data_IF_683019213281
#
_entry.id   IF_683019213281
#
_cell.length_a   1.000
_cell.length_b   1.000
_cell.length_c   1.000
_cell.angle_alpha   90.00
_cell.angle_beta   90.00
_cell.angle_gamma   90.00
#
_symmetry.space_group_name_H-M   'P 1'
#
loop_
_entity.id
_entity.type
_entity.pdbx_description
1 polymer ?
#
# COMPACT_ATOMS: atom_id res chain seq x y z
N UNK A 1 -13.11 3.23 10.00
CA UNK A 1 -12.99 3.40 8.88
C UNK A 1 -13.49 2.60 7.34
N UNK A 2 -14.02 3.19 6.41
CA UNK A 2 -14.24 2.64 4.97
C UNK A 2 -13.13 3.05 4.42
N UNK A 3 -12.55 2.24 2.93
CA UNK A 3 -12.17 2.43 1.83
C UNK A 3 -12.59 2.47 0.22
N UNK A 4 -12.24 3.59 -0.45
CA UNK A 4 -12.63 3.35 -1.93
C UNK A 4 -11.65 3.65 -2.66
N UNK A 5 -11.58 3.38 -4.23
CA UNK A 5 -10.63 3.28 -5.41
C UNK A 5 -10.36 2.34 -5.44
N UNK A 6 -9.03 2.43 -5.50
CA UNK A 6 -8.03 1.23 -5.96
C UNK A 6 -7.04 0.51 -4.47
N UNK A 7 -8.55 -0.06 -3.69
CA UNK A 7 -8.32 -1.14 -2.75
C UNK A 7 -7.61 -1.99 -3.28
N UNK A 8 -6.22 -3.03 -2.22
CA UNK A 8 -6.00 -3.83 -2.14
C UNK A 8 -7.08 -4.80 -1.69
N UNK A 9 -6.98 -5.57 -2.52
CA UNK A 9 -7.73 -7.50 -1.57
C UNK A 9 -6.77 -7.61 -0.42
N UNK A 10 -7.67 -8.06 0.73
CA UNK A 10 -6.71 -8.48 2.33
C UNK A 10 -5.77 -9.65 2.04
N UNK A 11 -4.40 -9.97 1.96
CA UNK A 11 -3.55 -10.80 2.18
C UNK A 11 -2.71 -11.06 0.27
N UNK A 12 -2.71 -9.63 -0.60
CA UNK A 12 -2.46 -9.41 -1.81
C UNK A 12 -0.61 -9.09 -1.59
N UNK A 13 0.24 -9.35 -2.29
CA UNK A 13 1.40 -9.09 -2.26
C UNK A 13 1.87 -7.93 -2.92
N UNK A 14 0.54 -7.25 -3.45
CA UNK A 14 0.91 -5.86 -4.24
C UNK A 14 1.19 -4.88 -3.71
N UNK A 15 0.64 -4.48 -1.99
CA UNK A 15 1.00 -3.07 -1.74
C UNK A 15 2.46 -2.23 -1.89
N UNK A 16 1.86 -0.87 -1.76
CA UNK A 16 3.11 -0.03 -1.66
C UNK A 16 4.27 -0.39 -0.90
N UNK A 17 5.27 -0.28 -1.23
CA UNK A 17 6.83 -0.25 -1.03
C UNK A 17 7.71 1.21 -0.20
N UNK A 18 7.18 1.86 0.70
CA UNK A 18 8.13 3.26 0.54
C UNK A 18 9.46 2.92 0.47
N UNK A 19 10.44 3.71 -0.10
CA UNK A 19 11.71 4.05 -1.06
C UNK A 19 12.54 4.65 0.58
N UNK A 20 12.13 4.91 1.52
CA UNK A 20 12.31 5.53 2.79
C UNK A 20 12.25 4.52 3.82
N UNK A 21 12.96 4.59 4.92
CA UNK A 21 12.39 4.20 5.85
C UNK A 21 11.03 4.60 7.20
N UNK A 22 10.10 5.72 6.14
CA UNK A 22 8.88 5.84 6.88
C UNK A 22 8.20 4.68 7.28
N UNK A 23 7.74 4.61 7.91
CA UNK A 23 6.16 3.74 7.97
C UNK A 23 5.14 4.36 8.66
N UNK A 24 3.86 3.81 7.95
CA UNK A 24 2.63 4.15 8.34
C UNK A 24 2.29 3.79 10.08
N UNK A 25 1.53 4.27 10.50
CA UNK A 25 1.27 4.74 12.16
C UNK A 25 0.45 2.94 12.20
N UNK A 26 1.37 2.32 13.34
CA UNK A 26 1.08 0.52 13.76
C UNK A 26 -0.13 0.89 14.57
N UNK A 27 -1.05 1.94 15.14
CA UNK A 27 -2.19 2.04 15.41
C UNK A 27 -2.95 3.06 15.37
N UNK A 28 -3.57 3.71 15.45
CA UNK A 28 -4.29 5.18 15.78
C UNK A 28 -5.75 5.11 16.73
N UNK A 29 -6.20 5.89 16.98
CA UNK A 29 -7.60 6.28 17.83
C UNK A 29 -8.80 6.95 16.46
N UNK A 30 -9.78 6.09 16.57
CA UNK A 30 -10.98 6.47 16.03
C UNK A 30 -12.40 5.74 16.68
N UNK A 31 -13.27 7.00 16.32
CA UNK A 31 -14.42 7.06 16.96
C UNK A 31 -15.27 5.77 16.58
N UNK A 32 -16.50 5.49 17.66
CA UNK A 32 -17.07 4.51 17.27
C UNK A 32 -18.73 4.75 17.51
N UNK A 33 -19.52 5.17 17.33
CA UNK A 33 -20.96 5.49 17.73
C UNK A 33 -21.03 4.44 18.87
N UNK A 34 -22.29 4.86 19.81
CA UNK A 34 -22.29 4.33 20.71
C UNK A 34 -23.17 2.23 20.52
N UNK A 35 -23.88 3.08 19.31
CA UNK A 35 -24.36 0.97 18.91
C UNK A 35 -23.54 0.62 18.39
N UNK A 36 -22.70 1.27 17.92
CA UNK A 36 -21.15 0.23 17.31
C UNK A 36 -20.18 -0.37 18.59
N UNK A 37 -19.86 0.39 19.41
CA UNK A 37 -19.05 0.34 20.22
C UNK A 37 -19.84 -1.19 21.53
N UNK A 38 -20.83 -0.43 21.78
CA UNK A 38 -21.83 -1.51 22.49
C UNK A 38 -21.70 -2.89 21.71
N UNK A 39 -21.71 -2.75 20.43
CA UNK A 39 -22.20 -4.58 19.51
C UNK A 39 -20.27 -4.82 20.11
N UNK A 40 -19.67 -4.26 19.97
CA UNK A 40 -17.95 -4.81 19.95
C UNK A 40 -17.59 -4.96 20.96
N UNK A 41 -18.21 -4.60 22.48
CA UNK A 41 -17.94 -5.30 23.90
C UNK A 41 -18.67 -6.34 23.53
N UNK A 42 -19.82 -6.60 23.37
CA UNK A 42 -20.43 -7.46 23.18
C UNK A 42 -19.83 -8.89 22.42
N UNK A 43 -19.53 -8.28 21.37
CA UNK A 43 -19.41 -9.53 20.39
C UNK A 43 -18.09 -9.95 21.24
N UNK A 44 -17.02 -9.18 21.55
CA UNK A 44 -15.87 -9.42 21.85
C UNK A 44 -16.08 -10.72 23.48
N UNK A 45 -16.84 -9.99 24.23
CA UNK A 45 -17.51 -10.86 25.77
C UNK A 45 -17.90 -12.15 24.55
N UNK A 46 -19.14 -12.27 24.08
CA UNK A 46 -19.54 -13.30 23.54
C UNK A 46 -18.33 -14.55 23.08
N UNK A 47 -17.70 -13.83 22.10
CA UNK A 47 -16.49 -15.00 21.58
C UNK A 47 -15.49 -15.60 22.28
N UNK A 48 -14.93 -14.63 23.62
CA UNK A 48 -13.81 -14.71 24.30
C UNK A 48 -14.70 -15.64 25.50
N UNK A 49 -15.82 -15.79 26.08
CA UNK A 49 -16.26 -16.70 27.10
C UNK A 49 -16.58 -18.32 26.33
N UNK A 50 -17.28 -18.34 24.76
CA UNK A 50 -17.71 -19.13 23.92
C UNK A 50 -15.73 -19.89 24.02
N UNK A 51 -14.71 -19.52 23.31
CA UNK A 51 -13.59 -20.27 22.83
C UNK A 51 -13.17 -21.29 23.63
N UNK A 52 -13.18 -22.23 22.69
CA UNK A 52 -12.30 -23.67 23.55
C UNK A 52 -11.21 -23.75 24.02
N UNK A 53 -11.06 -23.96 25.05
CA UNK A 53 -9.52 -23.91 25.99
C UNK A 53 -9.16 -22.56 26.28
N UNK A 54 -9.94 -21.44 26.34
CA UNK A 54 -9.65 -19.94 26.78
C UNK A 54 -9.18 -20.00 28.13
N UNK A 55 -8.27 -19.51 28.26
CA UNK A 55 -7.78 -19.36 29.85
C UNK A 55 -8.68 -18.33 30.76
N UNK A 56 -8.80 -19.16 31.78
CA UNK A 56 -9.91 -18.35 32.63
C UNK A 56 -9.25 -16.44 33.09
N UNK A 57 -8.26 -15.93 32.84
CA UNK A 57 -7.66 -14.55 33.21
C UNK A 57 -8.13 -13.89 32.03
N UNK A 58 -8.33 -14.49 30.97
CA UNK A 58 -9.07 -13.81 29.83
C UNK A 58 -10.49 -13.93 29.52
N UNK A 59 -11.09 -14.77 30.32
CA UNK A 59 -12.85 -14.43 30.58
C UNK A 59 -12.84 -13.80 32.05
N UNK A 60 -12.21 -13.36 32.74
CA UNK A 60 -12.29 -12.53 34.03
C UNK A 60 -11.88 -11.14 33.17
N UNK A 61 -10.71 -11.16 32.35
CA UNK A 61 -10.32 -9.78 31.64
C UNK A 61 -11.82 -9.12 31.35
N UNK A 62 -12.34 -10.05 29.92
CA UNK A 62 -13.78 -9.42 29.12
C UNK A 62 -14.62 -8.96 29.67
N UNK A 63 -14.93 -9.80 31.01
CA UNK A 63 -15.96 -9.43 32.03
C UNK A 63 -15.59 -8.06 32.73
N UNK A 64 -14.67 -8.09 33.16
CA UNK A 64 -14.59 -6.51 33.51
C UNK A 64 -14.19 -5.28 32.98
N UNK A 65 -14.27 -5.96 31.47
CA UNK A 65 -13.65 -4.33 30.66
C UNK A 65 -15.42 -4.49 30.36
N UNK A 66 -16.12 -5.08 30.41
CA UNK A 66 -17.49 -4.79 29.63
C UNK A 66 -18.50 -4.39 30.92
N UNK A 67 -18.08 -4.60 31.99
CA UNK A 67 -18.53 -3.89 33.16
C UNK A 67 -18.05 -2.61 33.37
N UNK A 68 -16.93 -2.05 32.89
CA UNK A 68 -16.93 -0.98 33.04
C UNK A 68 -18.26 -0.12 32.60
N UNK A 69 -17.92 -0.58 31.07
CA UNK A 69 -19.26 -0.10 29.80
C UNK A 69 -20.60 -0.28 29.73
N UNK A 70 -21.00 -1.40 30.29
CA UNK A 70 -22.12 -1.68 30.64
C UNK A 70 -23.15 -2.01 31.75
N UNK A 71 -22.44 -2.17 32.77
CA UNK A 71 -23.09 -1.80 34.67
C UNK A 71 -22.44 -1.09 34.90
N UNK A 72 -21.04 -0.55 34.97
CA UNK A 72 -20.09 0.39 36.10
C UNK A 72 -20.66 1.73 35.39
N UNK A 73 -19.09 1.96 34.99
CA UNK A 73 -19.10 4.01 34.80
C UNK A 73 -19.86 4.74 34.05
N UNK A 74 -20.00 3.74 33.10
CA UNK A 74 -20.84 3.97 31.58
C UNK A 74 -21.91 3.59 31.59
N UNK A 75 -22.55 3.28 32.33
CA UNK A 75 -24.10 2.22 31.81
C UNK A 75 -24.55 2.15 30.62
N UNK A 76 -25.20 1.28 30.24
CA UNK A 76 -25.49 0.60 28.48
C UNK A 76 -24.65 1.39 27.85
N UNK A 77 -23.36 1.41 27.73
CA UNK A 77 -22.56 1.94 26.67
C UNK A 77 -22.71 4.04 26.44
N UNK A 78 -23.09 4.40 27.32
CA UNK A 78 -23.45 5.60 27.56
C UNK A 78 -24.49 5.85 26.56
N UNK A 79 -25.54 5.16 26.25
CA UNK A 79 -26.71 5.23 25.50
C UNK A 79 -27.60 6.36 26.05
N UNK A 80 -27.57 6.81 27.02
CA UNK A 80 -28.04 8.37 27.25
C UNK A 80 -27.72 9.46 26.46
N UNK A 81 -26.51 9.48 26.02
CA UNK A 81 -25.63 10.34 25.49
C UNK A 81 -25.33 10.07 24.02
N UNK A 82 -25.82 8.99 23.71
CA UNK A 82 -25.76 8.50 22.27
C UNK A 82 -25.59 9.47 21.00
N UNK A 83 -26.28 10.64 21.15
CA UNK A 83 -26.00 11.59 19.84
C UNK A 83 -25.21 12.90 20.58
N UNK A 84 -24.69 12.67 21.48
CA UNK A 84 -23.64 13.94 22.47
C UNK A 84 -22.31 13.51 22.23
N UNK A 85 -22.00 12.02 21.48
CA UNK A 85 -20.68 12.11 20.94
C UNK A 85 -20.31 10.99 20.92
N UNK A 86 -19.27 10.07 20.62
CA UNK A 86 -18.99 9.12 20.27
C UNK A 86 -17.71 8.46 21.10
N UNK A 87 -17.34 7.03 20.96
CA UNK A 87 -16.35 6.22 22.18
C UNK A 87 -14.54 6.45 21.40
N UNK A 88 -14.18 6.88 21.14
CA UNK A 88 -12.79 6.52 21.00
C UNK A 88 -12.19 5.42 21.40
N UNK A 89 -11.68 4.71 20.54
CA UNK A 89 -11.13 3.44 20.79
C UNK A 89 -9.64 3.09 19.65
N UNK A 90 -9.11 2.32 20.82
CA UNK A 90 -7.64 2.19 19.86
C UNK A 90 -7.92 0.86 18.75
N UNK A 91 -6.95 1.31 17.23
CA UNK A 91 -6.83 0.30 16.16
C UNK A 91 -6.09 0.21 15.83
N UNK A 92 -5.64 -1.45 15.61
CA UNK A 92 -4.65 -1.57 15.50
C UNK A 92 -4.50 -1.27 13.69
N UNK A 93 -3.39 -1.20 12.94
CA UNK A 93 -2.86 -0.95 11.59
C UNK A 93 -2.95 -2.30 11.23
N UNK A 94 -4.07 -3.57 10.60
CA UNK A 94 -3.84 -4.53 10.04
C UNK A 94 -2.53 -5.33 9.04
N UNK A 95 -1.86 -3.94 8.66
CA UNK A 95 -0.75 -4.57 8.18
C UNK A 95 1.05 -4.49 8.95
N UNK A 96 0.44 -3.49 10.55
CA UNK A 96 1.34 -3.98 11.15
C UNK A 96 1.40 -4.47 12.59
N UNK A 97 0.12 -5.26 12.64
CA UNK A 97 0.00 -6.27 13.73
C UNK A 97 0.83 -6.96 14.46
N UNK A 98 1.85 -7.13 14.12
CA UNK A 98 3.29 -7.84 14.40
C UNK A 98 4.36 -6.68 14.85
N UNK A 99 4.04 -5.62 14.50
CA UNK A 99 4.97 -4.45 15.28
C UNK A 99 4.53 -4.16 17.01
N UNK A 100 5.40 -3.65 17.66
CA UNK A 100 5.61 -3.73 18.96
C UNK A 100 4.58 -2.24 18.93
N UNK A 101 5.31 -1.59 17.65
CA UNK A 101 4.25 -0.04 17.93
C UNK A 101 2.66 -0.32 17.85
N UNK A 102 2.37 -1.15 17.25
CA UNK A 102 0.60 -1.28 17.07
C UNK A 102 0.54 -1.45 18.93
N UNK A 103 1.08 -1.37 19.39
CA UNK A 103 0.70 -1.88 21.20
C UNK A 103 0.71 -0.52 21.63
N UNK A 104 1.00 0.82 21.13
CA UNK A 104 1.27 2.00 21.93
C UNK A 104 -0.16 3.03 22.23
N UNK A 105 -0.87 2.39 21.34
CA UNK A 105 -2.33 3.21 21.35
C UNK A 105 -3.25 2.03 22.64
N UNK A 106 -2.64 2.39 23.72
CA UNK A 106 -3.09 1.29 24.77
C UNK A 106 -4.05 2.03 25.87
N UNK A 107 -4.35 2.95 25.29
CA UNK A 107 -5.79 3.78 26.34
C UNK A 107 -6.93 2.90 26.38
N UNK A 108 -7.75 2.98 27.18
CA UNK A 108 -8.93 2.12 27.00
C UNK A 108 -10.00 3.42 26.96
N UNK A 109 -10.87 2.73 26.04
CA UNK A 109 -12.06 3.26 25.27
C UNK A 109 -12.65 4.29 26.06
N UNK A 110 -12.34 5.53 25.26
CA UNK A 110 -13.17 7.02 26.02
C UNK A 110 -14.14 7.52 25.34
N UNK A 111 -14.47 8.14 26.08
CA UNK A 111 -15.82 9.67 25.75
C UNK A 111 -15.64 10.71 25.18
N UNK A 112 -15.82 11.09 24.31
CA UNK A 112 -15.44 12.93 23.83
C UNK A 112 -16.72 12.79 23.21
N UNK A 113 -17.45 14.38 23.59
CA UNK A 113 -18.38 14.79 22.61
C UNK A 113 -17.99 15.22 21.35
N UNK A 114 -18.93 15.37 20.56
CA UNK A 114 -19.13 15.55 19.00
C UNK A 114 -18.37 17.22 18.80
N UNK A 115 -17.51 17.17 18.21
CA UNK A 115 -16.75 18.41 17.32
C UNK A 115 -15.48 18.57 18.51
N UNK A 116 -15.55 18.01 19.63
CA UNK A 116 -14.33 18.37 20.84
C UNK A 116 -12.81 17.58 19.90
N UNK A 117 -11.93 17.59 21.03
CA UNK A 117 -10.68 16.93 20.69
C UNK A 117 -10.83 15.86 21.54
N UNK A 118 -10.11 14.60 20.74
CA UNK A 118 -9.50 13.63 22.04
C UNK A 118 -8.64 13.83 22.89
N UNK A 119 -8.16 14.76 22.83
CA UNK A 119 -6.93 15.25 23.54
C UNK A 119 -6.12 13.83 23.57
N UNK A 120 -6.04 13.01 22.65
CA UNK A 120 -4.48 11.77 22.69
C UNK A 120 -4.07 12.13 21.19
N UNK A 121 -2.77 11.34 21.60
CA UNK A 121 -1.54 11.61 20.43
C UNK A 121 -2.27 10.17 19.53
N UNK A 122 -1.94 10.69 18.15
CA UNK A 122 -2.46 9.48 17.67
C UNK A 122 -4.44 9.30 17.26
N UNK A 123 -5.02 10.98 17.60
CA UNK A 123 -6.28 10.63 16.97
C UNK A 123 -6.32 10.55 15.65
N UNK A 124 -7.28 10.15 15.15
CA UNK A 124 -7.89 9.67 13.48
C UNK A 124 -7.89 11.69 13.04
N UNK A 125 -6.65 11.63 12.30
CA UNK A 125 -6.79 12.50 11.41
C UNK A 125 -6.79 12.36 9.70
N UNK A 126 -7.25 13.51 8.83
CA UNK A 126 -7.09 13.46 7.56
C UNK A 126 -5.66 13.03 6.93
N UNK A 127 -4.86 13.10 7.99
CA UNK A 127 -3.11 12.29 7.37
C UNK A 127 -2.90 11.15 7.57
N UNK A 128 -3.68 10.08 8.86
CA UNK A 128 -3.78 9.11 9.40
C UNK A 128 -4.45 8.24 8.31
N UNK A 129 -5.61 8.89 7.63
CA UNK A 129 -6.54 8.30 7.05
C UNK A 129 -5.51 8.49 5.55
N UNK A 130 -4.86 9.22 4.84
CA UNK A 130 -3.97 8.98 4.03
C UNK A 130 -2.53 7.93 4.41
N UNK A 131 -2.24 8.15 5.43
CA UNK A 131 -1.48 6.93 5.53
C UNK A 131 -1.96 5.43 5.53
N UNK A 132 -3.26 5.52 6.29
CA UNK A 132 -3.97 4.13 6.09
C UNK A 132 -4.34 4.10 4.80
N UNK A 133 -4.47 5.01 3.69
CA UNK A 133 -5.16 4.96 2.75
C UNK A 133 -3.77 3.75 1.49
N UNK A 134 -2.72 5.19 1.78
CA UNK A 134 -1.71 4.61 0.98
C UNK A 134 -1.29 2.98 1.81
N UNK A 135 -1.29 2.34 2.69
CA UNK A 135 -1.53 0.63 2.59
C UNK A 135 -2.30 0.15 2.45
N UNK A 136 -3.44 0.84 1.84
CA UNK A 136 -4.82 -0.02 0.95
C UNK A 136 -4.48 0.12 -0.48
N UNK A 137 -3.43 0.90 -0.93
CA UNK A 137 -3.21 1.17 -2.62
C UNK A 137 -2.78 0.03 -3.27
N UNK A 138 -3.66 -0.66 -3.62
CA UNK A 138 -3.73 -1.66 -5.24
C UNK A 138 -2.74 -0.82 -6.23
N UNK A 139 -1.31 -1.81 -6.19
CA UNK A 139 -0.66 -1.44 -7.27
C UNK A 139 -0.98 -2.14 -8.72
N UNK A 140 -1.09 -1.74 -10.05
CA UNK A 140 -0.98 -2.65 -10.97
C UNK A 140 0.33 -3.27 -10.99
N UNK A 141 0.18 -5.02 -11.50
CA UNK A 141 1.11 -6.16 -11.40
C UNK A 141 2.47 -5.28 -12.37
N UNK A 142 3.50 -5.33 -12.07
CA UNK A 142 4.64 -4.88 -12.76
C UNK A 142 5.08 -5.23 -14.12
N UNK A 143 4.45 -6.49 -14.64
CA UNK A 143 4.94 -7.01 -16.04
C UNK A 143 5.23 -5.54 -17.00
N UNK A 144 6.26 -5.55 -17.37
CA UNK A 144 7.22 -4.37 -18.21
C UNK A 144 6.74 -5.10 -19.41
N UNK A 145 6.26 -4.44 -20.40
CA UNK A 145 6.49 -4.39 -21.98
C UNK A 145 7.74 -4.51 -22.62
N UNK A 146 7.97 -6.18 -23.30
CA UNK A 146 9.30 -6.00 -23.72
C UNK A 146 9.34 -6.32 -25.58
N UNK A 147 10.33 -6.18 -26.31
CA UNK A 147 10.49 -6.26 -27.39
C UNK A 147 11.85 -6.54 -27.84
N UNK A 148 12.48 -7.41 -28.21
CA UNK A 148 12.07 -8.97 -28.24
C UNK A 148 11.22 -9.54 -26.33
N UNK A 149 10.82 -10.25 -25.94
CA UNK A 149 10.16 -10.17 -25.04
C UNK A 149 10.62 -11.20 -24.06
N UNK A 150 10.17 -12.56 -24.18
CA UNK A 150 10.98 -13.45 -23.03
C UNK A 150 12.59 -13.68 -23.67
N UNK A 151 12.39 -14.25 -25.12
CA UNK A 151 13.94 -14.24 -25.77
C UNK A 151 14.54 -13.65 -26.87
N UNK A 152 15.60 -13.21 -26.71
CA UNK A 152 16.64 -12.16 -26.69
C UNK A 152 18.10 -12.43 -27.43
N UNK A 153 18.63 -11.45 -28.08
CA UNK A 153 19.87 -12.30 -28.55
C UNK A 153 21.08 -11.55 -28.39
N UNK A 154 22.56 -11.99 -28.07
CA UNK A 154 23.46 -11.49 -27.79
C UNK A 154 23.59 -10.22 -28.53
N UNK A 155 23.90 -8.87 -28.41
CA UNK A 155 24.04 -7.60 -28.94
C UNK A 155 22.79 -7.44 -29.28
N UNK A 156 21.58 -7.67 -29.13
CA UNK A 156 20.75 -7.21 -29.67
C UNK A 156 19.74 -6.54 -28.70
N UNK A 157 19.36 -4.95 -29.16
CA UNK A 157 18.82 -4.12 -27.89
C UNK A 157 17.08 -4.44 -27.80
N UNK A 158 16.80 -4.83 -26.44
CA UNK A 158 15.77 -5.41 -26.26
C UNK A 158 15.04 -4.17 -25.62
N UNK A 159 13.96 -3.77 -26.02
CA UNK A 159 13.08 -2.30 -25.38
C UNK A 159 12.25 -2.69 -24.85
N UNK A 160 12.36 -1.78 -23.96
CA UNK A 160 11.39 -2.00 -22.82
C UNK A 160 10.32 -0.75 -22.18
N UNK A 161 9.21 -0.91 -21.93
CA UNK A 161 8.37 0.28 -22.03
C UNK A 161 7.24 -0.27 -20.59
N UNK A 162 6.39 1.00 -20.37
CA UNK A 162 4.97 0.68 -19.30
C UNK A 162 3.80 0.87 -20.32
N UNK A 163 3.02 -0.03 -20.49
CA UNK A 163 2.06 -0.05 -21.55
C UNK A 163 0.93 1.39 -20.30
N UNK A 164 0.54 2.33 -20.44
CA UNK A 164 -0.27 3.12 -20.56
C UNK A 164 -1.77 3.45 -20.39
N UNK A 165 -2.04 1.73 -20.75
CA UNK A 165 -3.48 1.66 -20.09
C UNK A 165 -3.36 0.81 -18.73
N UNK A 166 -2.38 0.27 -18.37
CA UNK A 166 -1.92 -0.31 -17.31
C UNK A 166 -1.44 0.63 -15.99
N UNK A 167 -0.54 1.58 -16.75
CA UNK A 167 0.51 2.32 -15.57
C UNK A 167 -0.17 3.76 -15.40
N UNK A 168 -1.09 3.86 -14.97
CA UNK A 168 -1.97 5.19 -14.67
C UNK A 168 -1.74 5.55 -13.11
N UNK A 169 -2.20 6.59 -13.14
CA UNK A 169 -2.48 6.85 -11.37
C UNK A 169 -3.65 6.22 -11.25
N UNK A 170 -3.56 5.47 -9.41
CA UNK A 170 -4.59 5.10 -8.67
C UNK A 170 -4.42 5.69 -7.61
N UNK A 171 -5.49 5.80 -7.04
CA UNK A 171 -5.90 6.46 -5.31
C UNK A 171 -6.65 5.74 -4.96
N UNK A 172 -6.92 5.94 -3.74
CA UNK A 172 -7.55 5.36 -2.27
C UNK A 172 -7.89 6.41 -1.55
N UNK A 173 -9.48 6.75 -1.07
CA UNK A 173 -9.56 7.20 -0.45
C UNK A 173 -10.32 6.81 1.08
N UNK A 174 -9.80 7.14 2.27
CA UNK A 174 -9.87 6.90 2.99
C UNK A 174 -11.27 7.31 3.48
N UNK A 175 -12.16 7.03 4.78
CA UNK A 175 -13.15 8.15 5.13
C UNK A 175 -13.89 7.50 6.25
N UNK A 176 -14.53 8.72 7.29
CA UNK A 176 -14.87 8.44 8.43
C UNK A 176 -15.55 9.58 8.87
N UNK A 177 -16.84 8.88 8.54
CA UNK A 177 -17.76 9.72 8.89
C UNK A 177 -18.79 8.92 10.03
N UNK A 178 -19.04 9.66 11.30
CA UNK A 178 -19.52 9.56 12.65
C UNK A 178 -20.37 10.91 13.11
N UNK A 179 -21.13 10.81 14.34
CA UNK A 179 -21.53 12.10 14.79
C UNK A 179 -20.00 12.73 15.10
N UNK A 180 -20.50 14.21 14.72
CA UNK A 180 -19.28 15.53 15.06
C UNK A 180 -18.09 15.12 14.64
N UNK A 181 -17.66 14.27 12.96
CA UNK A 181 -16.84 13.61 12.51
C UNK A 181 -16.52 13.63 11.59
N UNK A 182 -16.62 14.09 10.40
CA UNK A 182 -16.99 13.39 8.92
C UNK A 182 -15.51 14.65 8.02
N UNK A 183 -14.36 13.41 8.14
CA UNK A 183 -13.40 13.29 7.51
C UNK A 183 -12.70 11.99 6.25
N UNK A 184 -11.76 12.56 5.19
CA UNK A 184 -11.59 11.69 4.49
C UNK A 184 -10.24 12.48 3.84
N UNK A 185 -9.30 11.18 3.36
CA UNK A 185 -8.06 11.81 3.06
C UNK A 185 -7.68 10.52 1.61
N UNK A 186 -7.46 11.06 0.49
CA UNK A 186 -7.24 10.70 -0.87
C UNK A 186 -5.79 10.68 -1.18
N UNK A 187 -5.54 9.19 -1.06
CA UNK A 187 -4.00 9.10 -1.38
C UNK A 187 -4.02 9.15 -3.07
N UNK A 188 -3.02 9.60 -3.48
CA UNK A 188 -2.52 9.15 -5.23
C UNK A 188 -1.31 8.67 -5.27
N UNK A 189 -0.99 7.61 -6.34
CA UNK A 189 0.36 7.31 -6.38
C UNK A 189 0.17 7.07 -8.09
N UNK A 190 1.12 7.83 -8.75
CA UNK A 190 1.23 8.19 -9.91
C UNK A 190 2.71 7.44 -10.19
N UNK A 191 3.16 7.11 -11.29
CA UNK A 191 3.92 6.10 -11.92
C UNK A 191 4.98 7.51 -12.56
N UNK A 192 6.35 7.20 -12.13
CA UNK A 192 7.25 8.13 -12.09
C UNK A 192 8.84 7.69 -12.74
N UNK A 193 8.97 6.86 -12.46
CA UNK A 193 9.88 5.93 -13.10
C UNK A 193 9.99 3.96 -13.45
N UNK A 194 10.71 3.81 -14.12
CA UNK A 194 10.87 2.58 -14.13
C UNK A 194 12.65 2.19 -13.99
N UNK A 195 13.05 1.11 -13.49
CA UNK A 195 14.43 1.05 -12.89
C UNK A 195 14.33 -0.65 -13.48
N UNK A 196 15.55 -0.59 -14.83
CA UNK A 196 15.62 -1.98 -14.84
C UNK A 196 16.99 -2.60 -14.56
N UNK A 197 16.86 -4.02 -13.87
CA UNK A 197 18.14 -4.78 -13.88
C UNK A 197 17.87 -6.09 -14.30
N UNK A 198 19.10 -5.82 -14.86
CA UNK A 198 19.19 -7.09 -16.23
C UNK A 198 19.34 -8.62 -15.45
N UNK A 199 19.77 -8.59 -14.07
CA UNK A 199 20.13 -10.08 -13.40
C UNK A 199 21.45 -10.61 -13.59
N UNK A 200 22.50 -9.49 -14.24
CA UNK A 200 24.00 -9.94 -14.66
C UNK A 200 24.63 -8.45 -14.90
N UNK A 201 25.95 -9.04 -15.08
CA UNK A 201 26.75 -7.79 -15.37
C UNK A 201 27.06 -7.80 -16.65
N UNK A 202 26.93 -9.31 -17.33
CA UNK A 202 27.00 -9.22 -18.65
C UNK A 202 26.11 -8.55 -19.65
N UNK A 203 25.44 -7.01 -18.77
CA UNK A 203 24.59 -6.35 -19.76
C UNK A 203 24.63 -5.02 -19.45
N UNK A 204 24.25 -4.33 -20.46
CA UNK A 204 24.23 -2.84 -20.89
C UNK A 204 22.61 -2.60 -20.47
N UNK A 205 22.48 -1.12 -19.78
CA UNK A 205 20.77 -1.12 -19.59
C UNK A 205 21.06 0.25 -20.93
N UNK A 206 19.71 1.06 -21.18
CA UNK A 206 19.27 2.05 -22.19
C UNK A 206 17.98 3.16 -20.94
N UNK A 207 18.47 3.72 -20.72
CA UNK A 207 19.91 4.85 -20.44
C UNK A 207 20.61 4.19 -19.60
N UNK A 208 22.15 4.29 -19.57
CA UNK A 208 23.04 3.48 -19.18
C UNK A 208 22.69 3.68 -17.66
N UNK A 209 22.09 4.72 -16.99
CA UNK A 209 21.58 4.49 -15.43
C UNK A 209 20.48 3.33 -14.91
N UNK A 210 19.80 2.91 -16.24
CA UNK A 210 18.75 1.74 -15.78
C UNK A 210 17.97 2.44 -15.49
N UNK A 211 17.60 3.85 -15.78
CA UNK A 211 16.45 4.54 -15.04
C UNK A 211 15.87 4.92 -15.92
N UNK A 212 14.21 4.61 -16.43
CA UNK A 212 13.50 5.29 -17.56
C UNK A 212 12.64 6.18 -16.96
N UNK A 213 12.97 7.39 -17.05
CA UNK A 213 11.79 8.40 -16.59
C UNK A 213 10.48 8.65 -16.95
N UNK A 214 9.71 9.10 -16.65
CA UNK A 214 8.46 9.35 -17.17
C UNK A 214 9.03 10.58 -18.48
N UNK A 215 8.45 10.47 -19.67
CA UNK A 215 8.39 11.11 -20.60
C UNK A 215 7.58 12.13 -20.54
N UNK A 216 7.56 13.42 -21.34
CA UNK A 216 6.38 14.41 -21.13
C UNK A 216 4.88 13.65 -21.44
N UNK A 217 4.79 12.71 -22.32
CA UNK A 217 3.47 12.66 -22.62
C UNK A 217 2.88 11.72 -21.80
N UNK A 218 3.75 11.16 -20.37
CA UNK A 218 3.34 10.41 -19.16
C UNK A 218 3.85 8.80 -19.73
N UNK A 219 4.83 8.46 -20.83
CA UNK A 219 5.12 7.68 -20.98
C UNK A 219 6.44 6.93 -20.14
N UNK A 220 6.79 5.98 -19.59
CA UNK A 220 8.06 5.13 -19.36
C UNK A 220 8.44 4.29 -20.83
N UNK A 221 9.28 4.85 -21.28
CA UNK A 221 9.77 4.47 -22.57
C UNK A 221 9.09 4.37 -23.63
N UNK A 222 9.20 3.63 -24.94
CA UNK A 222 8.51 3.75 -25.70
C UNK A 222 8.14 2.30 -26.83
N UNK A 223 6.78 1.84 -27.28
CA UNK A 223 6.53 1.05 -27.70
C UNK A 223 7.06 0.90 -28.63
N UNK A 224 7.74 -0.49 -29.19
CA UNK A 224 8.50 -0.86 -30.38
C UNK A 224 7.64 -1.10 -31.68
N UNK A 225 8.41 -0.58 -32.60
CA UNK A 225 7.74 -0.15 -34.10
C UNK A 225 8.54 -1.17 -35.34
N UNK A 226 8.01 -1.75 -36.22
CA UNK A 226 8.96 -1.92 -37.16
C UNK A 226 9.70 -0.61 -37.45
N UNK A 227 10.76 -1.21 -37.85
CA UNK A 227 11.82 -0.02 -38.91
C UNK A 227 12.26 0.87 -37.48
N UNK A 228 12.42 0.38 -36.41
CA UNK A 228 13.50 0.38 -35.34
C UNK A 228 14.45 0.06 -34.78
N UNK A 229 14.70 -1.40 -35.82
CA UNK A 229 16.04 -1.99 -35.32
C UNK A 229 17.03 -1.56 -34.77
N UNK A 230 17.45 -0.50 -35.89
CA UNK A 230 19.00 -0.01 -35.32
C UNK A 230 19.00 1.10 -34.38
N UNK A 231 17.51 1.17 -33.84
CA UNK A 231 17.77 2.58 -32.76
C UNK A 231 18.03 2.46 -31.69
N UNK A 232 18.69 2.82 -30.93
CA UNK A 232 18.96 2.52 -29.20
C UNK A 232 17.60 2.96 -28.65
N UNK A 233 17.50 2.16 -27.80
CA UNK A 233 16.09 2.14 -27.01
C UNK A 233 15.63 2.88 -26.15
N UNK A 234 15.22 3.94 -26.26
CA UNK A 234 15.40 5.13 -24.58
C UNK A 234 14.94 4.57 -23.51
N UNK A 235 14.35 3.34 -23.43
CA UNK A 235 14.28 2.53 -21.88
C UNK A 235 14.46 0.95 -22.46
N UNK A 236 15.17 0.43 -21.75
CA UNK A 236 15.99 -0.96 -22.55
C UNK A 236 17.19 -1.70 -22.24
N UNK A 237 17.58 -2.64 -22.60
CA UNK A 237 18.99 -3.81 -22.06
C UNK A 237 19.14 -3.96 -23.24
N UNK A 238 21.06 -3.82 -23.41
CA UNK A 238 21.82 -4.91 -24.25
C UNK A 238 22.28 -6.41 -23.41
N UNK A 239 21.89 -7.66 -23.69
CA UNK A 239 22.47 -8.50 -23.11
C UNK A 239 23.83 -9.12 -23.90
N UNK A 240 25.42 -9.07 -23.17
CA UNK A 240 26.34 -9.01 -23.69
C UNK A 240 27.35 -10.57 -23.96
N UNK A 241 26.31 -11.59 -22.95
CA UNK A 241 26.52 -12.86 -23.00
C UNK A 241 25.56 -13.78 -23.11
N UNK A 242 25.59 -14.86 -23.72
CA UNK A 242 24.11 -15.94 -23.27
C UNK A 242 23.51 -16.18 -22.01
N UNK A 243 23.00 -17.05 -21.95
CA UNK A 243 22.17 -17.54 -20.73
C UNK A 243 22.59 -18.97 -20.50
N UNK A 244 23.11 -19.32 -21.22
CA UNK A 244 23.16 -20.62 -21.87
C UNK A 244 21.82 -21.61 -21.91
N UNK A 245 21.89 -22.65 -20.82
CA UNK A 245 20.79 -23.52 -21.22
C UNK A 245 19.38 -22.58 -19.62
N UNK A 246 20.14 -21.27 -19.51
CA UNK A 246 19.20 -20.99 -18.17
C UNK A 246 18.69 -19.41 -18.73
N UNK A 247 18.24 -18.76 -17.72
CA UNK A 247 17.57 -17.19 -18.49
C UNK A 247 18.44 -16.29 -17.19
N UNK A 248 18.11 -14.95 -17.54
CA UNK A 248 18.87 -14.18 -16.30
C UNK A 248 17.33 -13.20 -15.89
N UNK A 249 17.63 -13.03 -14.67
CA UNK A 249 16.26 -12.64 -13.92
C UNK A 249 16.29 -11.49 -14.02
N UNK A 250 15.32 -10.25 -14.87
CA UNK A 250 15.03 -9.33 -15.12
C UNK A 250 14.30 -8.41 -13.73
N UNK A 251 14.95 -8.01 -12.89
CA UNK A 251 13.81 -7.21 -11.99
C UNK A 251 13.38 -5.64 -13.28
N UNK A 252 12.32 -5.26 -12.70
CA UNK A 252 11.74 -4.70 -13.32
C UNK A 252 11.10 -3.50 -12.25
N UNK A 253 11.17 -2.51 -11.96
CA UNK A 253 11.20 -1.88 -10.37
C UNK A 253 10.62 -0.77 -11.12
N UNK A 254 9.15 0.07 -10.49
CA UNK A 254 8.29 0.80 -10.89
C UNK A 254 8.53 1.89 -9.48
N UNK A 255 8.77 2.92 -9.50
CA UNK A 255 8.73 4.00 -8.58
C UNK A 255 7.41 4.81 -8.73
N UNK A 256 6.39 4.94 -7.63
CA UNK A 256 5.42 6.10 -7.52
C UNK A 256 5.65 7.20 -6.36
N UNK A 257 5.71 8.18 -7.55
CA UNK A 257 5.28 9.53 -6.33
C UNK A 257 4.12 8.98 -5.85
N UNK A 258 3.59 9.92 -4.44
CA UNK A 258 2.55 9.36 -3.41
C UNK A 258 2.51 10.53 -2.82
N UNK A 259 1.41 11.33 -3.59
CA UNK A 259 0.85 12.72 -2.42
C UNK A 259 -0.85 12.34 -1.50
N UNK A 260 -1.31 13.08 -0.99
CA UNK A 260 -2.90 13.15 -0.62
C UNK A 260 -3.29 14.15 -0.66
N UNK A 261 -4.71 14.16 -0.57
CA UNK A 261 -5.65 15.31 -0.34
C UNK A 261 -6.61 15.23 1.07
N UNK A 262 -6.94 15.71 1.59
CA UNK A 262 -7.70 15.59 2.63
C UNK A 262 -8.78 16.61 3.38
N UNK A 263 -9.70 16.39 3.85
CA UNK A 263 -10.88 17.33 4.42
C UNK A 263 -10.38 18.30 5.14
N UNK A 264 -10.77 20.03 4.93
CA UNK A 264 -10.48 21.21 5.44
C UNK A 264 -8.99 21.78 4.41
N UNK A 265 -9.07 20.97 3.51
CA UNK A 265 -7.54 21.74 2.48
C UNK A 265 -6.15 21.26 3.01
N UNK A 266 -6.36 20.23 3.71
CA UNK A 266 -5.28 19.62 4.44
C UNK A 266 -4.87 18.60 3.02
N UNK A 267 -3.59 18.16 3.04
CA UNK A 267 -2.78 17.22 1.87
C UNK A 267 -0.90 17.99 2.50
N UNK A 268 -0.29 17.20 1.48
CA UNK A 268 1.29 17.10 1.46
C UNK A 268 1.59 15.75 0.31
N UNK A 269 2.60 15.67 0.62
CA UNK A 269 3.61 14.30 -0.07
C UNK A 269 3.39 12.83 0.95
N UNK A 270 3.49 11.80 0.62
CA UNK A 270 4.19 11.00 1.14
C UNK A 270 5.48 10.65 0.75
N UNK A 271 6.12 9.64 1.30
CA UNK A 271 7.38 8.91 0.64
C UNK A 271 6.62 7.83 -0.55
N UNK A 272 7.40 8.24 -1.37
CA UNK A 272 7.37 7.76 -3.12
C UNK A 272 7.30 5.42 -2.75
N UNK A 273 6.61 5.33 -3.19
CA UNK A 273 6.30 4.01 -3.08
C UNK A 273 6.65 3.35 -4.61
N UNK A 274 7.51 1.63 -3.95
CA UNK A 274 7.90 0.79 -5.29
C UNK A 274 7.16 -0.48 -4.98
N UNK A 275 6.95 -0.76 -6.40
CA UNK A 275 7.20 -2.07 -6.65
C UNK A 275 7.42 -2.74 -7.68
N UNK A 276 8.00 -4.19 -7.56
CA UNK A 276 8.87 -4.67 -8.66
C UNK A 276 8.40 -5.59 -9.08
N UNK A 277 8.70 -6.61 -10.41
CA UNK A 277 8.34 -7.81 -10.51
C UNK A 277 9.73 -8.73 -11.14
N UNK A 278 9.97 -9.59 -11.44
CA UNK A 278 10.85 -10.70 -12.27
C UNK A 278 10.78 -11.31 -13.30
N UNK A 279 11.39 -10.86 -14.47
CA UNK A 279 10.90 -12.03 -15.53
C UNK A 279 12.20 -12.86 -15.99
N UNK A 280 11.92 -13.89 -16.28
CA UNK A 280 13.07 -14.27 -17.20
C UNK A 280 13.58 -14.34 -18.74
N UNK A 281 14.31 -13.87 -18.51
CA UNK A 281 14.58 -13.74 -19.56
C UNK A 281 16.18 -14.48 -20.43
N UNK A 282 15.81 -15.17 -21.96
CA UNK A 282 16.48 -16.17 -22.43
C UNK A 282 17.13 -15.43 -23.60
N UNK A 283 18.94 -15.47 -23.77
CA UNK A 283 19.73 -14.94 -24.43
C UNK A 283 20.39 -15.83 -25.19
N UNK A 284 20.05 -15.93 -26.38
CA UNK A 284 20.79 -16.75 -27.23
C UNK A 284 22.02 -15.98 -27.77
N UNK A 285 22.83 -17.04 -28.62
CA UNK A 285 24.20 -16.35 -29.11
C UNK A 285 23.82 -17.04 -30.86
N UNK A 286 24.44 -15.92 -31.65
CA UNK A 286 23.82 -16.22 -32.64
C UNK A 286 25.45 -16.60 -33.75
N UNK A 287 25.81 -17.98 -33.95
CA UNK A 287 27.01 -18.19 -34.47
C UNK A 287 26.57 -17.91 -35.90
N UNK A 288 27.44 -17.30 -36.67
CA UNK A 288 27.18 -17.05 -37.78
C UNK A 288 28.41 -17.98 -38.84
N UNK A 289 27.98 -19.54 -39.60
CA UNK A 289 28.46 -20.32 -40.18
C UNK A 289 28.86 -19.09 -41.33
N UNK A 290 29.54 -18.71 -41.74
CA UNK A 290 30.68 -18.32 -43.07
C UNK A 290 30.92 -19.53 -43.60
N UNK A 291 29.64 -19.91 -45.00
CA UNK A 291 30.13 -20.95 -45.46
C UNK A 291 30.63 -20.60 -47.15
#
# INVERSE_FOLDING_TARGET
>A
MTYSGSVRPTGSGTAVRPVTDWTPPACWYEPRSVAEFGKYVETTYEETLNTPGQANYAKAAVGQFRDIYKDGKYKDYNKENADEGNWWVAVQNPDRTDDPASMQCGELPFWVANNDDPGVPQAVTPEILAQAAYNAIQLPGTKVSLAPDTATKVNLPTWAWLDKATFKDVSVTASLAVAGLNIQATTTARPVSLKLEPGTGDARTHPASGICTLSGDKSVGEPYAKGKADRTPPCGLTYLRSSGTGSYRLTATITWQIDWTGTGGTGGDLPDGTFGTTQEITVQEIQAVNR
#
